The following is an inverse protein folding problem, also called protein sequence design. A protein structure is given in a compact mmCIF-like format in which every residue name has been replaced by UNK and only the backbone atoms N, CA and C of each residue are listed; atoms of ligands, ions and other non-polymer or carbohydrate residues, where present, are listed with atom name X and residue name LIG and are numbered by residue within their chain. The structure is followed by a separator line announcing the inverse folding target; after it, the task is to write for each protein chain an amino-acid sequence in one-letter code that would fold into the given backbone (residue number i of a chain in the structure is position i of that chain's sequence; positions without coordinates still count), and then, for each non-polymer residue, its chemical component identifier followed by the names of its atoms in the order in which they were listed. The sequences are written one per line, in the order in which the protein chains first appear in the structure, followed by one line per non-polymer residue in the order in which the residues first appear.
data_IF_369601238848
#
_entry.id   IF_369601238848
#
_cell.length_a   1.000
_cell.length_b   1.000
_cell.length_c   1.000
_cell.angle_alpha   90.00
_cell.angle_beta   90.00
_cell.angle_gamma   90.00
#
_symmetry.space_group_name_H-M   'P 1'
#
loop_
_entity.id
_entity.type
_entity.pdbx_description
1 polymer ?
#
# COMPACT_ATOMS: atom_id res chain seq x y z
N UNK A 1 -37.12 4.04 -3.79
CA UNK A 1 -36.36 3.04 -4.44
C UNK A 1 -34.86 3.56 -4.07
N UNK A 2 -34.31 2.99 -3.01
CA UNK A 2 -32.73 3.07 -2.82
C UNK A 2 -31.73 2.85 -3.91
N UNK A 3 -31.57 4.03 -4.41
CA UNK A 3 -30.44 4.05 -5.68
C UNK A 3 -29.49 2.57 -4.96
N UNK A 4 -29.24 1.91 -6.27
CA UNK A 4 -27.99 0.48 -6.07
C UNK A 4 -26.43 1.64 -6.05
N UNK A 5 -26.60 2.62 -6.41
CA UNK A 5 -25.14 3.26 -5.90
C UNK A 5 -25.41 4.42 -4.48
N UNK A 6 -26.24 4.62 -3.53
CA UNK A 6 -26.60 4.25 -2.15
C UNK A 6 -26.01 3.16 -1.21
N UNK A 7 -26.49 2.34 -1.92
CA UNK A 7 -26.36 0.96 -0.96
C UNK A 7 -24.31 0.41 -1.42
N UNK A 8 -24.04 0.76 -2.28
CA UNK A 8 -23.03 0.04 -2.97
C UNK A 8 -21.56 1.16 -2.17
N UNK A 9 -21.87 2.43 -1.94
CA UNK A 9 -21.12 3.70 -1.13
C UNK A 9 -21.61 3.19 0.59
N UNK A 10 -22.30 2.89 1.04
CA UNK A 10 -22.48 2.10 2.32
C UNK A 10 -21.59 0.57 2.63
N UNK A 11 -21.64 -0.30 1.92
CA UNK A 11 -20.93 -1.20 1.95
C UNK A 11 -19.39 -1.21 1.74
N UNK A 12 -19.08 0.01 0.87
CA UNK A 12 -17.80 0.08 0.89
C UNK A 12 -17.18 0.64 1.99
N UNK A 13 -17.99 1.50 2.77
CA UNK A 13 -17.74 2.18 4.13
C UNK A 13 -18.02 0.83 4.94
N UNK A 14 -18.77 -0.13 5.54
CA UNK A 14 -18.71 -1.10 5.95
C UNK A 14 -17.39 -2.11 5.63
N UNK A 15 -16.60 -1.78 4.92
CA UNK A 15 -15.65 -3.06 4.53
C UNK A 15 -15.96 -3.97 3.62
N UNK A 16 -17.21 -4.07 2.84
CA UNK A 16 -17.79 -5.06 2.15
C UNK A 16 -17.23 -4.52 0.54
N UNK A 17 -16.63 -5.20 0.01
CA UNK A 17 -16.39 -5.75 -0.91
C UNK A 17 -16.93 -6.67 -1.71
N UNK A 18 -17.53 -6.35 -2.96
CA UNK A 18 -17.64 -7.42 -4.09
C UNK A 18 -16.90 -7.89 -4.75
N UNK A 19 -16.81 -8.95 -5.02
CA UNK A 19 -15.97 -10.08 -6.30
C UNK A 19 -15.88 -9.03 -7.40
N UNK A 20 -16.35 -8.39 -8.05
CA UNK A 20 -16.41 -7.60 -9.10
C UNK A 20 -15.24 -6.73 -8.76
N UNK A 21 -15.33 -5.70 -7.72
CA UNK A 21 -14.40 -4.64 -7.16
C UNK A 21 -13.37 -5.26 -7.18
N UNK A 22 -12.97 -6.71 -6.47
CA UNK A 22 -11.55 -7.24 -6.15
C UNK A 22 -11.01 -7.68 -7.02
N UNK A 23 -11.98 -8.42 -8.66
CA UNK A 23 -11.09 -8.35 -9.53
C UNK A 23 -10.60 -7.17 -10.22
N UNK A 24 -11.43 -6.43 -10.39
CA UNK A 24 -10.71 -4.59 -11.28
C UNK A 24 -9.29 -4.65 -10.26
N UNK A 25 -9.67 -4.58 -9.33
CA UNK A 25 -8.65 -3.86 -8.04
C UNK A 25 -7.41 -5.15 -8.51
N UNK A 26 -7.27 -6.26 -9.08
CA UNK A 26 -6.50 -7.05 -9.24
C UNK A 26 -5.72 -7.05 -9.95
N UNK A 27 -6.68 -6.83 -11.44
CA UNK A 27 -6.25 -6.05 -12.79
C UNK A 27 -5.84 -5.07 -13.15
N UNK A 28 -6.18 -4.07 -12.22
CA UNK A 28 -5.87 -2.69 -11.74
C UNK A 28 -4.15 -2.12 -11.90
N UNK A 29 -3.74 -1.12 -11.80
CA UNK A 29 -2.76 -0.75 -11.27
C UNK A 29 -2.24 -1.07 -9.87
N UNK A 30 -1.41 -1.63 -9.94
CA UNK A 30 -0.14 -2.38 -8.67
C UNK A 30 -0.24 -1.29 -7.40
N UNK A 31 -0.36 0.05 -7.87
CA UNK A 31 -0.36 1.61 -6.45
C UNK A 31 -2.00 0.62 -6.29
N UNK A 32 -2.66 0.83 -6.72
CA UNK A 32 -4.31 1.01 -5.81
C UNK A 32 -4.47 -0.41 -5.19
N UNK A 33 -3.72 -1.73 -5.50
CA UNK A 33 -3.66 -2.80 -4.59
C UNK A 33 -3.08 -2.57 -3.30
N UNK A 34 -1.84 -1.81 -3.42
CA UNK A 34 -0.85 -1.13 -1.89
C UNK A 34 -2.07 -0.21 -1.45
N UNK A 35 -2.67 0.84 -1.83
CA UNK A 35 -3.40 1.95 -1.45
C UNK A 35 -4.39 0.95 -0.43
N UNK A 36 -5.57 -0.27 -1.20
CA UNK A 36 -6.33 -0.51 -0.45
C UNK A 36 -5.89 -1.90 0.44
N UNK A 37 -4.32 -2.35 0.44
CA UNK A 37 -4.22 -2.90 1.80
C UNK A 37 -3.86 -2.09 2.66
N UNK A 38 -3.21 -1.19 2.52
CA UNK A 38 -3.08 0.08 3.42
C UNK A 38 -4.29 0.59 4.12
N UNK A 39 -5.28 0.76 3.25
CA UNK A 39 -6.70 1.19 3.42
C UNK A 39 -7.45 -0.12 4.86
N UNK A 40 -7.07 -1.31 4.59
CA UNK A 40 -7.47 -2.72 5.30
C UNK A 40 -6.33 -2.80 6.37
N UNK A 41 -5.69 -1.98 6.74
CA UNK A 41 -4.62 -2.13 7.25
C UNK A 41 -3.59 -3.55 7.89
N UNK A 42 -3.84 -4.18 6.48
CA UNK A 42 -2.84 -5.15 5.86
C UNK A 42 -1.28 -4.62 5.80
N UNK A 43 -1.11 -3.56 6.00
CA UNK A 43 0.29 -3.35 5.52
C UNK A 43 0.73 -1.42 6.18
N UNK A 44 1.50 -1.10 6.28
CA UNK A 44 1.81 0.17 7.01
C UNK A 44 0.83 1.10 6.07
N UNK A 45 0.46 2.22 6.54
CA UNK A 45 -0.28 3.51 5.92
C UNK A 45 0.71 4.68 5.65
N UNK A 46 1.92 4.80 6.63
CA UNK A 46 3.03 5.42 7.19
C UNK A 46 4.29 5.16 7.59
N UNK A 47 5.41 6.30 7.14
CA UNK A 47 6.24 5.88 8.06
C UNK A 47 7.27 6.99 8.29
N UNK A 48 7.95 7.78 10.01
CA UNK A 48 8.85 8.47 9.68
C UNK A 48 9.96 7.71 9.42
N UNK A 49 10.56 9.07 9.06
CA UNK A 49 12.04 8.85 9.01
C UNK A 49 12.89 9.20 10.20
N UNK A 50 13.91 7.87 11.44
CA UNK A 50 14.05 8.16 12.30
C UNK A 50 15.42 9.54 12.19
N UNK A 51 15.99 9.67 11.77
CA UNK A 51 16.80 10.63 10.72
C UNK A 51 16.47 12.12 10.97
N UNK A 52 15.42 12.41 9.99
CA UNK A 52 14.90 13.83 10.02
C UNK A 52 13.57 13.66 10.49
N UNK A 53 13.00 13.01 11.52
CA UNK A 53 11.27 13.18 11.94
C UNK A 53 10.07 13.61 10.59
N UNK A 54 10.64 13.35 9.19
CA UNK A 54 9.51 13.49 8.28
C UNK A 54 9.02 12.34 7.92
N UNK A 55 7.75 12.27 7.22
CA UNK A 55 6.64 11.53 6.40
C UNK A 55 7.85 10.68 5.41
N UNK A 56 8.02 9.65 5.29
CA UNK A 56 9.22 8.88 4.44
C UNK A 56 7.84 8.47 2.97
N UNK A 57 8.54 8.98 1.87
CA UNK A 57 7.21 8.38 0.29
C UNK A 57 7.42 6.94 0.10
N UNK A 58 6.19 6.61 -0.35
CA UNK A 58 5.98 5.50 -0.92
C UNK A 58 6.36 5.40 -2.70
N UNK A 59 7.59 4.67 -2.93
CA UNK A 59 7.87 4.63 -4.52
C UNK A 59 7.91 3.46 -4.94
N UNK A 60 7.25 3.34 -6.37
CA UNK A 60 7.74 2.28 -7.34
C UNK A 60 9.30 2.20 -7.41
N UNK A 61 9.79 0.83 -7.17
CA UNK A 61 10.55 0.13 -7.64
C UNK A 61 10.55 -0.93 -8.42
N UNK A 62 11.42 -1.15 -9.55
CA UNK A 62 10.75 -2.13 -10.66
C UNK A 62 11.79 -3.45 -10.37
N UNK A 63 12.93 -3.45 -9.57
CA UNK A 63 13.62 -4.39 -9.50
C UNK A 63 13.28 -5.17 -7.94
N UNK A 64 12.28 -4.95 -7.58
CA UNK A 64 11.58 -5.70 -6.18
C UNK A 64 10.35 -6.23 -5.83
N UNK A 65 10.30 -7.33 -5.77
CA UNK A 65 8.95 -8.88 -5.84
C UNK A 65 8.28 -8.07 -5.57
N UNK A 66 7.77 -6.78 -4.45
CA UNK A 66 7.08 -6.25 -4.33
C UNK A 66 6.29 -4.90 -4.94
N UNK A 67 7.16 -4.08 -5.49
CA UNK A 67 7.28 -3.50 -6.87
C UNK A 67 7.27 -1.50 -6.04
N UNK A 68 7.64 -1.82 -4.38
CA UNK A 68 7.24 -1.02 -3.49
C UNK A 68 8.29 -0.80 -2.53
N UNK A 69 8.56 0.40 -1.97
CA UNK A 69 9.76 0.61 -0.67
C UNK A 69 9.45 2.04 -0.36
N UNK A 70 9.72 2.17 0.74
CA UNK A 70 9.55 3.40 1.20
C UNK A 70 10.89 4.29 1.37
N UNK A 71 11.29 5.40 0.72
CA UNK A 71 12.22 6.04 0.89
C UNK A 71 12.58 7.56 1.26
N UNK A 72 13.09 7.40 2.40
CA UNK A 72 13.61 9.13 2.57
C UNK A 72 14.89 9.39 2.02
N UNK A 73 14.85 10.54 1.15
CA UNK A 73 15.87 10.99 0.15
C UNK A 73 15.75 12.37 0.94
N UNK A 74 16.88 12.95 1.76
CA UNK A 74 16.98 14.30 1.37
C UNK A 74 18.72 14.50 0.69
N UNK A 75 18.44 15.96 -0.07
CA UNK A 75 19.95 15.85 -0.79
C UNK A 75 20.33 16.76 -0.09
N UNK A 76 19.63 17.44 1.53
CA UNK A 76 20.56 18.73 1.86
C UNK A 76 22.02 18.46 2.51
N UNK A 77 22.36 19.39 3.62
CA UNK A 77 23.67 19.52 3.96
C UNK A 77 23.73 18.11 5.20
N UNK A 78 22.61 17.46 5.72
CA UNK A 78 21.95 16.08 6.39
C UNK A 78 21.38 15.29 5.61
N UNK A 79 22.69 14.57 4.46
CA UNK A 79 22.21 13.60 3.15
C UNK A 79 21.92 12.20 3.53
N UNK A 80 20.98 11.97 4.01
CA UNK A 80 20.56 10.10 4.23
C UNK A 80 19.59 9.81 3.15
N UNK A 81 19.99 8.82 3.59
CA UNK A 81 18.78 7.53 2.66
C UNK A 81 18.50 6.32 3.27
N UNK A 82 17.31 6.38 3.59
CA UNK A 82 16.70 5.42 4.32
C UNK A 82 15.94 4.48 3.73
N UNK A 83 16.10 3.34 3.18
CA UNK A 83 15.07 2.41 2.68
C UNK A 83 14.31 1.19 3.58
N UNK A 84 12.80 1.51 3.54
CA UNK A 84 12.27 0.39 4.14
C UNK A 84 11.28 -0.21 3.56
N UNK A 85 11.40 -1.98 4.03
CA UNK A 85 10.53 -2.63 2.89
C UNK A 85 9.04 -2.44 3.21
N UNK A 86 8.40 -1.88 2.36
CA UNK A 86 6.65 -2.01 2.68
C UNK A 86 6.07 -3.33 3.15
N UNK A 87 6.55 -4.39 3.21
CA UNK A 87 6.41 -5.45 4.26
C UNK A 87 6.62 -5.16 5.55
N UNK A 88 6.96 -4.35 5.86
CA UNK A 88 7.59 -4.54 7.40
C UNK A 88 6.51 -3.72 7.89
N UNK A 89 6.38 -4.39 9.68
CA UNK A 89 5.04 -4.09 10.85
C UNK A 89 4.40 -4.63 10.34
N UNK A 90 4.26 -5.49 9.10
CA UNK A 90 2.84 -6.60 8.46
C UNK A 90 3.22 -8.15 8.49
N UNK A 91 1.61 -8.55 8.40
CA UNK A 91 1.86 -10.36 8.33
C UNK A 91 2.22 -10.49 7.28
N UNK A 92 3.18 -9.53 6.39
CA UNK A 92 3.68 -10.11 5.04
C UNK A 92 5.11 -10.18 5.39
N UNK A 93 5.61 -9.47 6.67
CA UNK A 93 6.75 -9.75 6.89
C UNK A 93 7.72 -10.73 6.81
N UNK A 94 7.63 -11.87 7.90
CA UNK A 94 7.58 -13.01 8.06
C UNK A 94 7.44 -13.95 6.95
N UNK A 95 6.31 -13.87 6.12
CA UNK A 95 5.10 -14.46 4.90
C UNK A 95 6.20 -14.70 3.70
N UNK A 96 6.38 -15.63 2.80
CA UNK A 96 6.24 -16.03 1.50
C UNK A 96 5.31 -15.77 0.85
N UNK A 97 4.73 -14.87 1.29
CA UNK A 97 2.91 -14.49 0.76
C UNK A 97 3.30 -13.71 -0.24
N UNK A 98 2.86 -13.48 -1.68
CA UNK A 98 3.10 -12.60 -2.52
C UNK A 98 2.36 -10.87 -2.26
N UNK A 99 2.94 -10.04 -2.30
CA UNK A 99 2.24 -8.28 -2.12
C UNK A 99 1.89 -8.11 -3.42
N UNK A 100 2.00 -9.30 -4.93
CA UNK A 100 1.31 -8.47 -6.03
C UNK A 100 0.62 -9.64 -6.39
N UNK A 101 -0.67 -9.74 -7.10
CA UNK A 101 -0.94 -10.96 -7.79
C UNK A 101 0.30 -11.60 -8.84
N UNK A 102 0.08 -12.92 -9.00
CA UNK A 102 0.79 -13.49 -9.36
C UNK A 102 0.66 -13.27 -11.17
N UNK A 103 1.45 -13.28 -12.49
CA UNK A 103 1.35 -13.27 -13.15
C UNK A 103 0.99 -14.23 -13.84
#
# INVERSE_FOLDING_TARGET
MSSRGDHRTAELKAGLYDFSFLYDLKNGPKRELIDFRMKMDLIAKEYVCPVCDKKIELIEFLNLDDGFIWCCGKYSQNAHYIKRSVRKGSWFECSNLSMLPSK
#
